data_IF_390861783621
#
_entry.id   IF_390861783621
#
_cell.length_a   1.000
_cell.length_b   1.000
_cell.length_c   1.000
_cell.angle_alpha   90.00
_cell.angle_beta   90.00
_cell.angle_gamma   90.00
#
_symmetry.space_group_name_H-M   'P 1'
#
loop_
_entity.id
_entity.type
_entity.pdbx_description
1 polymer ?
#
# COMPACT_ATOMS: atom_id res chain seq x y z
N UNK A 1 -15.31 5.20 -52.66
CA UNK A 1 -15.39 5.57 -53.35
C UNK A 1 -14.13 6.63 -53.57
N UNK A 2 -13.53 5.73 -54.52
CA UNK A 2 -11.88 6.70 -54.80
C UNK A 2 -12.35 8.13 -55.93
N UNK A 3 -12.18 8.82 -55.92
CA UNK A 3 -12.11 9.81 -56.98
C UNK A 3 -10.79 10.70 -57.41
N UNK A 4 -9.71 10.45 -58.61
CA UNK A 4 -8.43 10.48 -59.39
C UNK A 4 -9.11 12.01 -59.97
N UNK A 5 -8.12 12.86 -59.72
CA UNK A 5 -8.24 13.55 -61.47
C UNK A 5 -6.96 14.18 -61.24
N UNK A 6 -6.20 13.79 -62.00
CA UNK A 6 -5.92 14.42 -63.72
C UNK A 6 -4.79 15.80 -63.60
N UNK A 7 -3.72 15.36 -64.35
CA UNK A 7 -2.85 16.55 -64.45
C UNK A 7 -3.13 17.37 -65.72
N UNK A 8 -2.86 18.50 -65.67
CA UNK A 8 -3.08 19.30 -66.70
C UNK A 8 -1.52 19.68 -67.10
N UNK A 9 -1.21 19.53 -68.15
CA UNK A 9 0.02 19.03 -68.87
C UNK A 9 -0.48 20.80 -69.67
N UNK A 10 0.58 22.07 -69.23
CA UNK A 10 0.75 23.45 -70.55
C UNK A 10 2.35 23.84 -70.80
N UNK A 11 3.13 23.15 -72.10
CA UNK A 11 3.92 23.76 -72.38
C UNK A 11 4.44 25.21 -72.57
N UNK A 12 5.62 24.94 -72.54
CA UNK A 12 6.98 26.77 -72.12
C UNK A 12 7.11 26.51 -73.48
N UNK A 13 6.96 27.61 -74.40
CA UNK A 13 8.10 28.00 -75.64
C UNK A 13 9.26 28.48 -75.49
N UNK A 14 10.61 28.51 -75.86
CA UNK A 14 11.80 28.87 -75.64
C UNK A 14 11.86 30.03 -75.37
N UNK A 15 13.54 30.74 -75.07
CA UNK A 15 13.78 31.74 -74.58
C UNK A 15 13.90 32.93 -74.72
N UNK A 16 14.15 32.79 -73.49
CA UNK A 16 14.84 34.51 -72.25
C UNK A 16 15.63 33.89 -71.53
N UNK A 17 17.23 34.52 -71.47
CA UNK A 17 17.86 34.40 -71.34
C UNK A 17 18.11 35.29 -69.76
N UNK A 18 17.82 34.75 -68.41
CA UNK A 18 18.20 35.99 -67.31
C UNK A 18 18.81 35.08 -65.88
N UNK A 19 19.55 35.45 -66.03
CA UNK A 19 20.20 35.63 -63.77
C UNK A 19 19.69 34.44 -63.51
N UNK A 20 20.48 33.36 -62.57
CA UNK A 20 20.32 32.42 -61.68
C UNK A 20 19.63 33.81 -60.39
N UNK A 21 18.32 33.44 -59.93
CA UNK A 21 18.04 34.00 -58.80
C UNK A 21 18.49 32.88 -57.58
N UNK A 22 18.93 33.34 -56.43
CA UNK A 22 19.18 32.50 -55.23
C UNK A 22 17.86 32.02 -54.90
N UNK A 23 18.12 31.17 -54.30
CA UNK A 23 16.99 30.02 -54.04
C UNK A 23 16.10 30.66 -52.47
N UNK A 24 14.98 30.81 -53.09
CA UNK A 24 14.11 31.28 -51.83
C UNK A 24 14.18 31.11 -50.32
N UNK A 25 14.46 31.27 -49.34
CA UNK A 25 15.00 31.14 -48.15
C UNK A 25 13.98 29.94 -47.24
N UNK A 26 14.30 28.58 -47.10
CA UNK A 26 13.46 27.63 -46.48
C UNK A 26 12.57 28.50 -45.01
N UNK A 27 11.51 28.84 -45.27
CA UNK A 27 11.38 29.28 -44.03
C UNK A 27 10.76 28.20 -42.52
N UNK A 28 11.86 28.68 -42.03
CA UNK A 28 12.29 28.10 -40.91
C UNK A 28 10.69 28.06 -39.80
N UNK A 29 10.15 26.90 -39.78
CA UNK A 29 9.10 26.57 -38.60
C UNK A 29 9.61 26.64 -37.53
N UNK A 30 9.08 27.96 -36.46
CA UNK A 30 9.10 27.86 -35.48
C UNK A 30 8.08 26.91 -34.64
N UNK A 31 7.16 26.26 -35.31
CA UNK A 31 6.01 25.16 -34.66
C UNK A 31 6.58 24.04 -34.19
N UNK A 32 6.68 23.43 -32.89
CA UNK A 32 7.35 22.11 -31.99
C UNK A 32 6.74 20.87 -32.90
N UNK A 33 7.88 20.29 -32.96
CA UNK A 33 7.41 18.44 -33.78
C UNK A 33 6.77 17.98 -33.02
N UNK A 34 5.65 17.87 -33.79
CA UNK A 34 4.43 16.61 -33.48
C UNK A 34 5.34 15.48 -33.01
N UNK A 35 4.85 14.86 -31.76
CA UNK A 35 4.54 13.69 -31.34
C UNK A 35 3.39 13.70 -30.56
N UNK A 36 2.21 12.38 -30.56
CA UNK A 36 1.61 11.95 -29.51
C UNK A 36 1.98 12.31 -28.09
N UNK A 37 3.75 12.56 -27.62
CA UNK A 37 3.69 12.92 -26.21
C UNK A 37 3.69 14.21 -26.22
N UNK A 38 4.22 15.23 -27.10
CA UNK A 38 4.31 16.47 -27.10
C UNK A 38 2.66 17.17 -27.30
N UNK A 39 1.99 16.09 -27.59
CA UNK A 39 0.50 16.78 -28.05
C UNK A 39 -0.45 16.15 -27.02
N UNK A 40 0.25 15.23 -25.88
CA UNK A 40 -0.56 14.89 -24.61
C UNK A 40 -1.84 14.11 -25.26
N UNK A 41 -1.27 13.43 -26.25
CA UNK A 41 -2.49 12.71 -27.09
C UNK A 41 -2.10 11.27 -26.89
N UNK A 42 -1.54 10.85 -25.54
CA UNK A 42 -1.16 9.72 -25.36
C UNK A 42 -2.41 8.63 -25.10
N UNK A 43 -2.52 7.70 -25.83
CA UNK A 43 -3.63 6.53 -25.35
C UNK A 43 -3.83 6.52 -23.77
N UNK A 44 -5.19 7.33 -23.10
CA UNK A 44 -5.07 6.88 -21.44
C UNK A 44 -6.17 5.87 -21.32
N UNK A 45 -6.46 5.41 -20.54
CA UNK A 45 -7.89 4.74 -19.89
C UNK A 45 -8.49 5.46 -18.88
N UNK A 46 -9.34 5.93 -19.40
CA UNK A 46 -10.10 7.08 -17.84
C UNK A 46 -11.18 6.23 -17.50
N UNK A 47 -10.37 5.86 -16.45
CA UNK A 47 -12.00 5.18 -15.18
C UNK A 47 -12.73 6.03 -15.45
N UNK A 48 -14.07 6.09 -15.59
CA UNK A 48 -15.33 6.86 -15.09
C UNK A 48 -15.36 5.22 -13.88
N UNK A 49 -15.36 5.92 -12.62
CA UNK A 49 -16.33 5.22 -11.67
C UNK A 49 -17.92 5.04 -11.33
N UNK A 50 -18.52 4.75 -12.49
CA UNK A 50 -19.94 4.49 -12.26
C UNK A 50 -20.37 4.44 -11.13
N UNK A 51 -21.63 4.83 -10.82
CA UNK A 51 -22.37 3.29 -9.69
C UNK A 51 -22.03 1.87 -9.72
N UNK A 52 -23.01 1.48 -10.98
CA UNK A 52 -22.85 0.00 -10.90
C UNK A 52 -21.18 -0.45 -10.80
N UNK A 53 -19.90 -0.51 -11.38
CA UNK A 53 -19.04 -1.11 -11.57
C UNK A 53 -18.60 -1.02 -9.74
N UNK A 54 -18.70 0.11 -9.11
CA UNK A 54 -18.70 0.48 -7.74
C UNK A 54 -19.11 -0.79 -6.65
N UNK A 55 -20.74 -0.47 -6.81
CA UNK A 55 -21.20 -2.22 -6.28
C UNK A 55 -20.58 -3.20 -6.52
N UNK A 56 -20.70 -3.39 -7.89
CA UNK A 56 -20.02 -4.84 -8.20
C UNK A 56 -18.63 -5.12 -7.66
N UNK A 57 -17.82 -3.91 -7.39
CA UNK A 57 -16.21 -4.15 -6.86
C UNK A 57 -16.56 -4.22 -5.54
N UNK A 58 -17.38 -3.38 -4.88
CA UNK A 58 -17.54 -3.34 -2.88
C UNK A 58 -18.18 -5.16 -3.06
N UNK A 59 -19.32 -5.77 -3.61
CA UNK A 59 -20.10 -7.05 -3.55
C UNK A 59 -18.44 -7.78 -4.02
N UNK A 60 -17.68 -8.00 -4.88
CA UNK A 60 -16.41 -8.91 -4.90
C UNK A 60 -15.53 -8.89 -3.69
N UNK A 61 -15.62 -7.41 -2.97
CA UNK A 61 -14.36 -7.58 -2.00
C UNK A 61 -14.97 -8.26 -1.36
N UNK A 62 -16.22 -8.01 -0.39
CA UNK A 62 -16.97 -8.29 0.61
C UNK A 62 -17.24 -9.65 0.45
N UNK A 63 -17.51 -10.27 -0.75
CA UNK A 63 -17.76 -11.83 -0.67
C UNK A 63 -16.12 -12.28 -0.69
N UNK A 64 -15.11 -11.61 -1.11
CA UNK A 64 -13.93 -12.73 -0.55
C UNK A 64 -13.33 -12.04 0.73
N UNK A 65 -13.71 -10.96 1.42
CA UNK A 65 -12.78 -10.82 2.71
C UNK A 65 -14.14 -11.04 4.15
N UNK A 66 -15.08 -11.50 3.86
CA UNK A 66 -16.24 -12.47 4.77
C UNK A 66 -15.61 -13.83 4.65
N UNK A 67 -15.45 -14.75 3.99
CA UNK A 67 -15.17 -16.30 4.57
C UNK A 67 -13.45 -15.97 5.26
N UNK A 68 -12.75 -15.17 4.56
CA UNK A 68 -11.54 -14.94 4.78
C UNK A 68 -11.57 -13.99 6.58
N UNK A 69 -12.19 -13.45 6.94
CA UNK A 69 -12.62 -12.83 8.15
C UNK A 69 -13.36 -13.65 8.90
N UNK A 70 -14.00 -14.94 8.44
CA UNK A 70 -14.34 -16.07 9.09
C UNK A 70 -13.41 -16.86 9.70
N UNK A 71 -12.86 -17.49 8.97
CA UNK A 71 -11.95 -18.25 8.66
C UNK A 71 -10.94 -17.84 9.91
N UNK A 72 -10.03 -16.05 10.01
CA UNK A 72 -9.08 -15.80 10.82
C UNK A 72 -9.61 -15.20 12.07
N UNK A 73 -11.15 -15.57 12.26
CA UNK A 73 -11.96 -15.09 13.42
C UNK A 73 -11.91 -16.45 14.26
N UNK A 74 -12.05 -17.50 13.18
CA UNK A 74 -12.59 -19.35 14.07
C UNK A 74 -11.03 -19.42 14.55
N UNK A 75 -9.90 -19.36 13.88
CA UNK A 75 -8.38 -19.64 14.01
C UNK A 75 -7.88 -18.68 15.12
N UNK A 76 -8.46 -17.31 15.23
CA UNK A 76 -8.24 -16.36 16.38
C UNK A 76 -8.91 -16.86 17.69
N UNK A 77 -10.37 -17.73 17.49
CA UNK A 77 -10.71 -17.91 18.56
C UNK A 77 -10.35 -19.26 19.56
N UNK A 78 -9.61 -20.13 18.78
CA UNK A 78 -8.67 -21.40 19.16
C UNK A 78 -7.96 -21.17 19.93
N UNK A 79 -7.05 -20.14 19.55
CA UNK A 79 -5.40 -19.94 20.71
C UNK A 79 -6.15 -19.51 22.03
N UNK A 80 -5.86 -20.79 23.11
CA UNK A 80 -5.76 -20.46 24.17
C UNK A 80 -4.58 -19.95 24.69
N UNK A 81 -4.93 -18.61 25.07
CA UNK A 81 -3.55 -17.78 26.34
C UNK A 81 -4.20 -17.83 27.55
N UNK A 82 -3.10 -17.69 28.08
CA UNK A 82 -3.39 -17.55 29.95
C UNK A 82 -2.56 -16.40 29.84
N UNK A 83 -2.61 -15.81 31.23
CA UNK A 83 -1.86 -14.09 31.37
C UNK A 83 -1.86 -13.98 33.30
N UNK A 84 -0.77 -14.09 33.63
CA UNK A 84 -0.81 -14.55 35.05
C UNK A 84 0.00 -12.97 35.61
N UNK A 85 -0.71 -12.01 36.21
CA UNK A 85 0.11 -10.55 36.66
C UNK A 85 0.55 -11.09 37.84
N UNK A 86 2.16 -11.42 37.56
CA UNK A 86 2.63 -11.73 39.09
C UNK A 86 2.84 -10.31 39.56
N UNK A 87 3.28 -9.20 39.35
CA UNK A 87 3.82 -8.39 39.59
C UNK A 87 3.25 -7.33 40.93
N UNK A 88 1.91 -7.73 40.72
CA UNK A 88 1.20 -7.28 42.50
C UNK A 88 1.40 -8.57 43.62
N UNK A 89 0.97 -9.90 43.32
CA UNK A 89 0.87 -11.13 43.82
C UNK A 89 2.34 -11.72 44.26
N UNK A 90 3.24 -11.11 43.87
CA UNK A 90 4.77 -11.82 44.41
C UNK A 90 5.19 -10.57 44.86
N UNK A 91 4.06 -9.57 45.69
CA UNK A 91 4.68 -8.22 46.69
C UNK A 91 3.72 -8.87 47.96
N UNK A 92 4.13 -8.84 48.91
CA UNK A 92 3.65 -9.35 49.83
C UNK A 92 2.66 -7.82 50.23
N UNK A 93 1.29 -8.46 50.91
CA UNK A 93 0.48 -6.95 50.83
C UNK A 93 1.42 -6.12 51.65
N UNK A 94 2.46 -6.08 52.54
CA UNK A 94 2.82 -4.80 53.62
C UNK A 94 3.34 -4.38 52.77
N UNK A 95 3.96 -4.72 51.14
CA UNK A 95 5.00 -3.90 50.57
C UNK A 95 4.20 -3.60 49.42
N UNK A 96 2.64 -3.66 49.27
CA UNK A 96 2.48 -3.17 47.92
C UNK A 96 2.23 -1.97 47.44
N UNK A 97 2.01 -0.91 48.81
CA UNK A 97 2.24 0.26 48.47
C UNK A 97 3.58 0.95 48.04
N UNK A 98 4.54 0.57 48.13
CA UNK A 98 6.40 0.75 47.89
C UNK A 98 6.89 -0.02 47.17
N UNK A 99 6.49 -0.93 45.91
CA UNK A 99 6.79 -1.83 45.14
C UNK A 99 8.53 -1.75 45.16
N UNK A 100 8.60 -0.67 44.91
CA UNK A 100 10.10 -0.23 44.83
C UNK A 100 10.85 -0.26 45.88
N UNK A 101 10.97 0.03 47.17
CA UNK A 101 11.41 -0.33 48.63
C UNK A 101 11.48 -1.64 48.80
N UNK A 102 10.47 -2.59 47.93
CA UNK A 102 10.64 -3.90 48.21
C UNK A 102 11.91 -4.36 47.31
N UNK A 103 11.44 -4.27 46.13
CA UNK A 103 12.23 -4.62 44.86
C UNK A 103 13.81 -4.25 45.14
N UNK A 104 14.20 -2.98 45.56
CA UNK A 104 15.83 -2.77 46.29
C UNK A 104 15.86 -3.38 47.65
N UNK A 105 15.06 -3.74 48.22
CA UNK A 105 15.92 -4.25 49.49
C UNK A 105 16.62 -5.76 49.78
N UNK A 106 16.75 -6.51 50.84
CA UNK A 106 17.64 -7.65 50.87
C UNK A 106 16.84 -8.65 51.02
N UNK A 107 15.08 -9.00 51.34
CA UNK A 107 14.65 -9.87 51.00
C UNK A 107 14.43 -10.97 49.94
N UNK A 108 14.00 -12.10 50.10
CA UNK A 108 13.60 -13.15 49.28
C UNK A 108 12.55 -12.52 48.31
N UNK A 109 12.88 -12.79 46.96
CA UNK A 109 12.08 -12.14 45.70
C UNK A 109 11.63 -13.34 44.96
N UNK A 110 11.89 -14.60 45.13
CA UNK A 110 11.16 -15.71 45.06
C UNK A 110 9.88 -16.08 44.92
N UNK A 111 9.05 -16.22 44.04
CA UNK A 111 7.39 -16.05 43.79
C UNK A 111 7.38 -17.32 42.82
N UNK A 112 6.46 -18.26 43.54
CA UNK A 112 5.80 -19.60 42.62
C UNK A 112 4.61 -19.05 42.66
N UNK A 113 4.30 -19.38 41.06
CA UNK A 113 2.54 -19.08 40.77
C UNK A 113 2.21 -20.62 40.25
N UNK A 114 1.16 -20.90 40.59
CA UNK A 114 0.14 -22.06 40.03
C UNK A 114 -0.95 -21.35 38.79
N UNK A 115 -0.52 -21.69 38.03
CA UNK A 115 -1.34 -21.38 36.26
C UNK A 115 -2.16 -22.38 36.26
N UNK A 116 -3.21 -22.47 36.16
CA UNK A 116 -4.51 -23.55 36.11
C UNK A 116 -5.10 -23.32 34.40
N UNK A 117 -4.81 -24.47 33.54
CA UNK A 117 -4.58 -24.14 32.53
C UNK A 117 -6.09 -24.99 32.11
N UNK A 118 -7.27 -24.33 31.97
CA UNK A 118 -8.37 -24.82 31.95
C UNK A 118 -9.46 -25.21 30.18
N UNK A 119 -8.16 -24.96 29.22
CA UNK A 119 -8.76 -25.75 28.03
C UNK A 119 -7.43 -26.25 26.97
N UNK A 120 -7.76 -27.51 26.81
CA UNK A 120 -6.53 -28.19 25.92
C UNK A 120 -5.63 -26.77 24.85
N UNK A 121 -4.67 -27.01 25.55
CA UNK A 121 -3.30 -26.66 24.46
C UNK A 121 -2.99 -27.37 23.77
N UNK A 122 -2.89 -27.10 22.33
CA UNK A 122 -2.50 -28.09 21.46
C UNK A 122 -0.78 -27.83 21.23
N UNK A 123 0.02 -28.68 21.16
CA UNK A 123 1.77 -28.06 20.85
C UNK A 123 1.81 -27.39 19.73
N UNK A 124 2.91 -26.31 19.47
CA UNK A 124 3.42 -26.57 20.20
C UNK A 124 3.44 -24.74 21.14
N UNK A 125 3.78 -24.72 23.01
CA UNK A 125 3.55 -24.12 23.37
C UNK A 125 4.38 -23.31 23.58
N UNK A 126 4.37 -21.89 24.33
CA UNK A 126 4.76 -21.00 24.31
C UNK A 126 4.85 -20.30 25.45
N UNK A 127 5.91 -19.39 26.11
CA UNK A 127 6.26 -18.74 27.02
C UNK A 127 6.39 -17.44 27.13
N UNK A 128 5.41 -16.50 27.43
CA UNK A 128 6.54 -14.65 27.45
C UNK A 128 6.10 -14.09 28.35
N UNK A 129 7.09 -13.29 28.44
CA UNK A 129 7.29 -11.82 29.68
C UNK A 129 6.54 -11.12 28.74
N UNK A 130 5.68 -10.39 29.75
CA UNK A 130 4.95 -8.59 29.05
C UNK A 130 5.60 -8.04 30.14
N UNK A 131 5.65 -6.50 29.52
CA UNK A 131 6.28 -5.63 30.24
C UNK A 131 5.42 -4.15 29.72
N UNK A 132 4.74 -3.79 30.67
CA UNK A 132 4.01 -2.49 30.22
C UNK A 132 5.09 -1.58 31.40
N UNK A 133 4.40 -0.22 30.43
CA UNK A 133 4.83 1.20 30.54
C UNK A 133 6.53 1.20 30.76
N UNK A 134 6.73 0.33 29.72
CA UNK A 134 8.81 0.26 29.08
C UNK A 134 8.82 0.84 27.57
N UNK A 135 9.69 1.94 28.04
CA UNK A 135 9.90 2.56 26.38
C UNK A 135 11.01 2.53 25.91
N UNK A 136 10.92 1.21 24.89
CA UNK A 136 12.18 0.66 24.06
C UNK A 136 12.29 1.83 22.92
N UNK A 137 11.08 1.93 22.08
CA UNK A 137 11.91 2.73 21.17
C UNK A 137 11.84 4.69 21.47
N UNK A 138 12.64 4.28 22.65
CA UNK A 138 13.01 5.79 22.74
C UNK A 138 14.52 6.21 22.01
N UNK A 139 14.12 7.12 20.91
CA UNK A 139 15.53 7.50 20.63
C UNK A 139 16.41 8.45 20.82
#
# INVERSE_FOLDING_TARGET
>A
MMNSNAASSSTANPDAAGSPDPPAPRRSSKRPKYSKFTQQELPACKPILTPKWVILTFLVVGIAFVPIGITSLLASRDVVEIVDRYETDCIPVANRTDKVAFIQSNASKTCTRQITVTKHMKRPVYVYYQLDNFYQNHR
#
